data_IF_690200211723
#
_entry.id   IF_690200211723
#
_cell.length_a   1.000
_cell.length_b   1.000
_cell.length_c   1.000
_cell.angle_alpha   90.00
_cell.angle_beta   90.00
_cell.angle_gamma   90.00
#
_symmetry.space_group_name_H-M   'P 1'
#
loop_
_entity.id
_entity.type
_entity.pdbx_description
1 polymer ?
#
# COMPACT_ATOMS: atom_id res chain seq x y z
N UNK A 1 -3.40 16.13 20.08
CA UNK A 1 -3.96 15.38 19.00
C UNK A 1 -2.69 15.88 17.85
N UNK A 2 -1.55 15.08 17.79
CA UNK A 2 -0.57 15.20 16.71
C UNK A 2 -0.69 14.11 15.63
N UNK A 3 -1.44 14.76 14.51
CA UNK A 3 -1.95 14.06 13.13
C UNK A 3 -1.89 14.82 11.90
N UNK A 4 -0.92 15.77 12.11
CA UNK A 4 -0.92 16.32 10.80
C UNK A 4 0.23 16.23 9.97
N UNK A 5 1.34 15.17 10.34
CA UNK A 5 3.11 15.74 9.61
C UNK A 5 3.18 14.53 9.05
N UNK A 6 2.42 13.46 8.55
CA UNK A 6 2.90 12.07 7.90
C UNK A 6 2.90 12.80 6.42
N UNK A 7 4.19 13.04 5.64
CA UNK A 7 4.46 13.10 4.27
C UNK A 7 3.74 11.66 3.48
N UNK A 8 2.79 11.69 2.92
CA UNK A 8 2.34 10.26 2.53
C UNK A 8 2.60 10.78 1.36
N UNK A 9 3.54 9.78 0.75
CA UNK A 9 4.24 10.03 -1.14
C UNK A 9 2.18 9.64 -1.72
N UNK A 10 2.31 10.47 -3.09
CA UNK A 10 1.54 10.32 -3.76
C UNK A 10 1.04 9.37 -4.80
N UNK A 11 0.73 7.78 -4.16
CA UNK A 11 0.02 6.87 -4.97
C UNK A 11 -1.50 6.70 -5.18
N UNK A 12 -1.28 5.81 -6.36
CA UNK A 12 -2.67 5.36 -6.77
C UNK A 12 -2.97 3.94 -6.74
N UNK A 13 -4.16 3.56 -6.72
CA UNK A 13 -4.36 2.24 -7.24
C UNK A 13 -3.55 1.26 -8.31
N UNK A 14 -3.03 0.22 -8.33
CA UNK A 14 -2.16 -0.28 -9.02
C UNK A 14 -0.73 -0.27 -8.64
N UNK A 15 -0.49 0.58 -7.74
CA UNK A 15 1.19 1.02 -7.41
C UNK A 15 1.56 -0.22 -6.48
N UNK A 16 2.68 -0.62 -6.26
CA UNK A 16 3.29 -1.33 -5.53
C UNK A 16 3.81 -0.05 -4.69
N UNK A 17 3.29 -0.64 -2.93
CA UNK A 17 3.96 -0.18 -1.92
C UNK A 17 4.22 -1.20 -0.86
N UNK A 18 5.70 -0.08 -0.45
CA UNK A 18 6.24 -0.75 0.91
C UNK A 18 5.57 -0.03 2.32
N UNK A 19 4.20 -0.45 2.66
CA UNK A 19 4.20 0.00 4.11
C UNK A 19 4.80 -0.50 5.28
N UNK A 20 5.41 0.66 6.31
CA UNK A 20 5.82 0.36 7.51
C UNK A 20 4.34 0.56 8.38
N UNK A 21 4.80 -0.40 9.50
CA UNK A 21 3.72 -0.19 10.30
C UNK A 21 4.03 -0.54 11.89
N UNK A 22 3.44 -0.26 13.25
CA UNK A 22 3.48 -0.28 14.14
C UNK A 22 2.88 -1.37 14.32
N UNK A 23 3.11 -2.96 15.11
CA UNK A 23 2.34 -4.13 15.71
C UNK A 23 2.50 -4.28 17.80
N UNK A 24 1.51 -3.27 17.73
CA UNK A 24 1.47 -4.02 19.09
C UNK A 24 1.23 -5.35 19.70
N UNK A 25 1.94 -5.89 20.42
CA UNK A 25 1.56 -7.28 21.10
C UNK A 25 1.71 -7.36 22.39
N UNK A 26 0.55 -6.47 23.14
CA UNK A 26 0.60 -6.32 25.02
C UNK A 26 1.56 -5.33 25.31
N UNK A 27 2.44 -5.91 25.77
CA UNK A 27 3.60 -4.74 26.40
C UNK A 27 4.70 -4.31 25.01
N UNK A 28 4.81 -5.62 24.01
CA UNK A 28 5.68 -4.68 23.11
C UNK A 28 5.55 -4.45 22.23
N UNK A 29 6.24 -3.73 21.17
CA UNK A 29 6.06 -2.64 20.11
C UNK A 29 7.14 -3.58 19.28
N UNK A 30 6.61 -3.87 17.76
CA UNK A 30 7.40 -4.53 16.71
C UNK A 30 6.90 -3.81 15.65
N UNK A 31 8.28 -3.20 14.52
CA UNK A 31 7.41 -2.71 13.32
C UNK A 31 8.19 -3.67 12.65
N UNK A 32 6.81 -3.75 11.60
CA UNK A 32 6.94 -4.56 10.63
C UNK A 32 6.52 -3.90 9.46
N UNK A 33 6.55 -4.61 7.95
CA UNK A 33 6.62 -4.07 6.86
C UNK A 33 5.32 -5.22 6.28
N UNK A 34 4.67 -4.44 5.48
CA UNK A 34 3.86 -5.05 4.19
C UNK A 34 4.60 -4.63 3.13
N UNK A 35 4.56 -5.62 2.27
CA UNK A 35 4.64 -5.01 0.80
C UNK A 35 3.92 -5.96 0.10
N UNK A 36 2.95 -4.64 -0.80
CA UNK A 36 2.27 -5.70 -1.66
C UNK A 36 1.46 -4.68 -2.68
N UNK A 37 0.29 -4.75 -3.53
CA UNK A 37 -0.22 -3.82 -4.54
C UNK A 37 -1.04 -3.17 -3.87
N UNK A 38 -1.48 -1.94 -4.34
CA UNK A 38 -2.64 -1.12 -3.86
C UNK A 38 -3.98 -1.34 -4.67
N UNK A 39 -4.63 -1.73 -3.81
CA UNK A 39 -6.11 -2.44 -4.65
C UNK A 39 -7.43 -1.49 -4.39
N UNK A 40 -7.23 -0.59 -3.94
CA UNK A 40 -8.29 0.68 -3.48
C UNK A 40 -7.48 1.78 -2.16
N UNK A 41 -7.95 2.55 -2.71
CA UNK A 41 -7.35 3.68 -2.16
C UNK A 41 -9.05 5.03 -2.04
N UNK A 42 -9.47 5.28 -0.50
CA UNK A 42 -10.36 5.85 -0.01
C UNK A 42 -10.30 7.54 0.28
N UNK A 43 -9.87 8.48 -0.20
CA UNK A 43 -9.74 9.78 0.22
C UNK A 43 -11.17 10.30 0.51
N UNK A 44 -11.03 10.28 2.36
CA UNK A 44 -12.32 10.92 3.01
C UNK A 44 -11.14 11.83 4.01
N UNK A 45 -10.55 13.30 3.75
CA UNK A 45 -10.08 14.07 4.67
C UNK A 45 -9.42 12.94 5.73
N UNK A 46 -9.80 12.90 7.18
CA UNK A 46 -9.17 12.38 8.01
C UNK A 46 -9.34 10.62 8.07
N UNK A 47 -10.77 10.25 7.33
CA UNK A 47 -10.75 8.54 7.21
C UNK A 47 -10.49 8.20 6.04
N UNK A 48 -9.21 8.77 5.39
CA UNK A 48 -8.63 8.57 4.29
C UNK A 48 -7.90 7.35 4.59
N UNK A 49 -8.06 5.98 3.88
CA UNK A 49 -7.37 4.67 3.96
C UNK A 49 -7.28 3.90 2.74
N UNK A 50 -6.34 3.18 2.88
CA UNK A 50 -6.18 1.94 1.42
C UNK A 50 -6.25 0.94 1.62
N UNK A 51 -6.04 0.08 0.98
CA UNK A 51 -6.06 -1.36 1.22
C UNK A 51 -4.86 -1.97 0.43
N UNK A 52 -3.54 -2.80 0.69
CA UNK A 52 -2.63 -3.52 0.15
C UNK A 52 -2.85 -4.86 0.09
N UNK A 53 -2.65 -5.51 -1.66
CA UNK A 53 -3.32 -6.87 -1.01
C UNK A 53 -1.49 -7.65 -1.59
N UNK A 54 -1.33 -8.80 -0.69
CA UNK A 54 0.35 -9.38 -1.09
C UNK A 54 -0.44 -10.97 -0.65
N UNK A 55 0.37 -11.81 -1.62
CA UNK A 55 0.44 -13.49 -1.83
C UNK A 55 1.50 -13.34 -0.93
N UNK A 56 1.39 -14.36 -0.02
CA UNK A 56 2.02 -14.92 1.18
C UNK A 56 2.04 -16.61 1.63
N UNK A 57 3.23 -17.11 1.02
CA UNK A 57 2.66 -18.30 1.59
C UNK A 57 1.55 -19.03 0.44
N UNK A 58 1.25 -18.78 -0.87
CA UNK A 58 0.29 -18.86 -1.57
C UNK A 58 -1.34 -18.22 -1.65
N UNK A 59 -1.30 -17.89 0.23
CA UNK A 59 -2.39 -17.07 0.26
C UNK A 59 -2.63 -15.31 -0.23
N UNK A 60 -3.83 -15.04 -0.50
CA UNK A 60 -3.93 -13.57 -0.67
C UNK A 60 -4.13 -12.71 1.03
N UNK A 61 -3.32 -12.30 0.94
CA UNK A 61 -3.12 -11.35 2.27
C UNK A 61 -4.14 -9.76 1.98
N UNK A 62 -5.05 -9.27 2.60
CA UNK A 62 -5.79 -7.93 1.95
C UNK A 62 -5.48 -7.64 3.52
N UNK A 63 -4.50 -6.22 3.46
CA UNK A 63 -4.47 -5.34 4.78
C UNK A 63 -4.66 -4.08 4.45
N UNK A 64 -5.64 -3.40 5.31
CA UNK A 64 -6.66 -1.90 5.22
C UNK A 64 -5.48 -1.05 6.14
N UNK A 65 -4.84 -0.25 5.47
CA UNK A 65 -4.39 0.83 6.41
C UNK A 65 -5.08 2.16 6.30
N UNK A 66 -4.94 3.25 7.76
CA UNK A 66 -5.37 4.32 7.81
C UNK A 66 -4.28 5.27 7.43
N UNK A 67 -4.23 6.60 6.57
CA UNK A 67 -3.36 6.72 6.63
C UNK A 67 -2.96 7.96 7.73
N UNK A 68 -3.88 8.38 8.43
CA UNK A 68 -3.46 9.20 9.56
C UNK A 68 -3.26 8.61 10.96
N UNK A 69 -3.66 7.04 10.65
CA UNK A 69 -3.27 6.47 12.02
C UNK A 69 -1.83 6.59 12.48
N UNK A 70 -1.49 6.55 14.01
CA UNK A 70 -0.25 6.73 15.22
C UNK A 70 0.45 5.53 14.55
N UNK A 71 -0.29 4.10 14.31
CA UNK A 71 0.58 2.63 13.83
C UNK A 71 1.13 3.10 12.27
N UNK A 72 0.58 4.03 11.44
CA UNK A 72 0.98 3.95 10.24
C UNK A 72 2.32 4.37 10.45
N UNK A 73 3.62 4.22 10.01
CA UNK A 73 5.13 4.23 10.29
C UNK A 73 5.22 5.45 8.71
N UNK A 74 5.28 4.61 8.07
CA UNK A 74 5.42 5.04 6.46
C UNK A 74 4.85 4.60 5.59
N UNK A 75 5.06 4.94 4.27
CA UNK A 75 4.86 4.26 3.33
C UNK A 75 5.62 4.99 2.10
N UNK A 76 6.12 4.02 1.21
CA UNK A 76 6.89 3.79 0.37
C UNK A 76 6.30 3.44 -1.47
N UNK A 77 6.36 4.28 -2.39
CA UNK A 77 5.92 3.94 -3.47
C UNK A 77 7.39 2.98 -4.06
N UNK A 78 7.23 1.86 -4.55
CA UNK A 78 8.12 0.97 -4.64
C UNK A 78 8.31 0.65 -6.52
N UNK A 79 7.04 0.48 -6.70
CA UNK A 79 7.20 0.72 -8.79
C UNK A 79 5.75 1.08 -8.55
N UNK A 80 5.22 1.87 -9.96
CA UNK A 80 3.95 2.58 -10.77
C UNK A 80 3.49 1.42 -11.20
N UNK A 81 2.02 0.88 -11.36
CA UNK A 81 1.36 0.30 -12.31
C UNK A 81 0.63 0.90 -12.71
N UNK A 82 0.46 -0.01 -14.20
CA UNK A 82 -0.56 0.88 -15.16
C UNK A 82 -1.79 -0.12 -15.18
N UNK A 83 -3.14 0.36 -14.75
CA UNK A 83 -4.12 0.19 -14.41
C UNK A 83 -5.36 1.18 -14.65
N UNK A 84 -6.76 1.09 -14.73
CA UNK A 84 -7.34 1.77 -15.53
C UNK A 84 -8.86 1.96 -14.23
N UNK A 85 -9.04 0.88 -13.86
CA UNK A 85 -9.73 1.18 -12.16
C UNK A 85 -9.34 1.23 -10.85
N UNK A 86 -9.79 2.21 -10.70
CA UNK A 86 -9.85 2.66 -9.33
C UNK A 86 -9.92 1.54 -8.10
N UNK A 87 -10.98 0.28 -8.44
CA UNK A 87 -11.02 -0.01 -7.47
C UNK A 87 -10.41 -1.76 -8.13
N UNK A 88 -9.22 -2.31 -7.67
CA UNK A 88 -8.87 -3.35 -8.08
C UNK A 88 -9.18 -5.13 -7.26
N UNK A 89 -10.86 -5.26 -7.48
CA UNK A 89 -11.38 -6.21 -6.67
C UNK A 89 -11.10 -7.10 -6.94
N UNK A 90 -11.01 -7.32 -8.61
CA UNK A 90 -11.17 -8.67 -9.30
C UNK A 90 -9.70 -9.40 -9.23
N UNK A 91 -8.45 -8.47 -8.43
CA UNK A 91 -7.31 -9.04 -8.49
C UNK A 91 -6.94 -10.41 -7.42
N UNK A 92 -8.38 -10.13 -6.37
CA UNK A 92 -8.58 -11.05 -5.31
C UNK A 92 -9.05 -12.57 -6.26
N UNK A 93 -9.33 -12.44 -7.34
CA UNK A 93 -9.36 -14.31 -7.76
C UNK A 93 -8.60 -13.75 -9.09
N UNK A 94 -7.41 -13.41 -9.05
CA UNK A 94 -6.31 -13.90 -9.88
C UNK A 94 -5.06 -14.25 -9.08
N UNK A 95 -4.36 -15.33 -9.54
CA UNK A 95 -3.25 -16.12 -9.10
C UNK A 95 -2.28 -15.67 -10.03
N UNK A 96 -0.78 -15.79 -9.98
CA UNK A 96 0.42 -15.76 -10.58
C UNK A 96 0.82 -15.35 -12.04
N UNK A 97 0.77 -15.10 -12.82
CA UNK A 97 0.90 -14.46 -14.01
C UNK A 97 -0.58 -14.00 -14.43
N UNK A 98 -1.67 -14.18 -14.00
CA UNK A 98 -3.00 -13.31 -14.57
C UNK A 98 -3.06 -12.53 -13.51
N UNK A 99 -2.55 -12.13 -12.47
CA UNK A 99 -2.60 -11.03 -11.46
C UNK A 99 -1.51 -10.15 -11.94
N UNK A 100 -0.67 -10.35 -12.72
CA UNK A 100 1.10 -9.48 -12.89
C UNK A 100 -0.15 -7.95 -13.56
N UNK A 101 0.43 -7.35 -12.61
CA UNK A 101 0.16 -5.70 -13.52
C UNK A 101 1.02 -4.89 -14.26
N UNK A 102 0.94 -4.14 -15.65
CA UNK A 102 1.99 -4.20 -16.18
C UNK A 102 2.49 -2.05 -15.62
N UNK A 103 3.68 -2.24 -16.16
CA UNK A 103 4.93 -1.38 -15.20
C UNK A 103 4.05 0.11 -16.17
N UNK A 104 3.96 1.69 -15.31
CA UNK A 104 3.56 2.85 -15.97
C UNK A 104 5.24 3.22 -16.43
N UNK A 105 5.46 2.84 -17.74
CA UNK A 105 7.18 3.48 -18.22
C UNK A 105 6.79 5.08 -18.31
N UNK A 106 6.16 5.69 -17.46
CA UNK A 106 6.78 7.42 -17.20
C UNK A 106 7.17 7.82 -15.71
N UNK A 107 7.61 6.37 -15.40
CA UNK A 107 8.42 6.42 -14.39
C UNK A 107 9.68 6.31 -14.20
N UNK A 108 9.98 7.91 -14.13
CA UNK A 108 11.79 8.14 -14.17
C UNK A 108 12.29 7.81 -12.35
N UNK A 109 13.07 7.06 -11.96
CA UNK A 109 13.56 6.72 -10.62
C UNK A 109 14.09 8.24 -10.15
N UNK A 110 13.72 9.20 -9.44
CA UNK A 110 14.39 9.98 -9.14
C UNK A 110 15.87 9.74 -8.61
N UNK A 111 17.17 9.79 -9.25
CA UNK A 111 18.36 9.25 -8.14
C UNK A 111 18.30 10.06 -6.57
N UNK A 112 18.43 9.20 -5.96
CA UNK A 112 18.40 9.70 -4.48
C UNK A 112 19.90 10.20 -4.12
N UNK A 113 20.23 11.56 -4.28
CA UNK A 113 21.42 12.57 -4.13
C UNK A 113 22.36 11.76 -3.42
#
# INVERSE_FOLDING_TARGET
>A
MQVLAKEIPEFRPGDDLKVTFKVVDGTSERIQIFEGVCISKRNRGLHSSFAVRKVSHGESIVSQFFVYSPALVSVQVTRKGKVRRAKLYYLCKLFGKAARIKERTTYVKKKSK
#
